data_IF_057764599587
#
_entry.id   IF_057764599587
#
_cell.length_a   1.000
_cell.length_b   1.000
_cell.length_c   1.000
_cell.angle_alpha   90.00
_cell.angle_beta   90.00
_cell.angle_gamma   90.00
#
_symmetry.space_group_name_H-M   'P 1'
#
loop_
_entity.id
_entity.type
_entity.pdbx_description
1 polymer ?
#
# COMPACT_ATOMS: atom_id res chain seq x y z
N UNK A 1 -6.16 -1.06 -11.38
CA UNK A 1 -4.44 -1.12 -11.12
C UNK A 1 -4.48 -1.55 -9.80
N UNK A 2 -4.08 -2.71 -9.28
CA UNK A 2 -3.74 -2.84 -7.54
C UNK A 2 -2.03 -2.91 -7.76
N UNK A 3 -0.84 -2.76 -7.26
CA UNK A 3 0.91 -2.64 -7.81
C UNK A 3 0.75 -3.07 -6.41
N UNK A 4 1.83 -4.31 -6.16
CA UNK A 4 3.03 -4.26 -5.12
C UNK A 4 4.09 -4.56 -5.50
N UNK A 5 5.09 -3.60 -4.91
CA UNK A 5 6.56 -3.10 -5.06
C UNK A 5 7.13 -3.77 -3.59
N UNK A 6 7.90 -5.19 -3.95
CA UNK A 6 8.22 -5.32 -2.28
C UNK A 6 9.53 -6.25 -2.67
N UNK A 7 10.71 -5.88 -2.47
CA UNK A 7 12.01 -7.24 -1.85
C UNK A 7 11.42 -7.60 -0.49
N UNK A 8 10.55 -8.44 -0.61
CA UNK A 8 10.29 -8.86 1.49
C UNK A 8 11.21 -10.00 1.54
N UNK A 9 11.98 -10.19 2.25
CA UNK A 9 13.22 -10.83 2.87
C UNK A 9 11.76 -11.84 3.53
N UNK A 10 11.76 -13.39 3.37
CA UNK A 10 10.92 -14.17 3.79
C UNK A 10 10.55 -14.22 5.51
N UNK A 11 9.08 -13.46 5.22
CA UNK A 11 7.80 -13.53 6.14
C UNK A 11 6.89 -13.46 5.45
N UNK A 12 6.16 -14.30 5.28
CA UNK A 12 3.88 -14.45 4.29
C UNK A 12 4.06 -14.50 3.16
N UNK A 13 3.59 -15.79 2.74
CA UNK A 13 3.25 -15.58 1.22
C UNK A 13 2.51 -14.73 0.43
N UNK A 14 2.36 -14.14 -0.61
CA UNK A 14 1.84 -12.97 -0.90
C UNK A 14 0.42 -13.46 -0.79
N UNK A 15 -0.12 -14.73 -1.02
CA UNK A 15 -1.21 -15.58 -1.04
C UNK A 15 -2.29 -14.18 -0.15
N UNK A 16 -1.88 -14.27 1.41
CA UNK A 16 -2.92 -13.75 2.08
C UNK A 16 -3.13 -12.03 1.69
N UNK A 17 -2.18 -11.20 1.27
CA UNK A 17 -2.21 -10.41 0.67
C UNK A 17 -3.90 -10.47 -0.86
N UNK A 18 -2.67 -10.77 -1.73
CA UNK A 18 -3.34 -10.74 -2.71
C UNK A 18 -5.32 -11.48 -3.07
N UNK A 19 -4.83 -12.39 -1.81
CA UNK A 19 -6.62 -12.69 -1.53
C UNK A 19 -7.57 -11.81 -0.81
N UNK A 20 -7.03 -11.16 -0.01
CA UNK A 20 -7.39 -9.80 0.95
C UNK A 20 -7.36 -8.62 0.16
N UNK A 21 -6.96 -8.23 -0.99
CA UNK A 21 -7.05 -7.64 -2.20
C UNK A 21 -8.23 -7.47 -3.08
N UNK A 22 -9.06 -9.05 -3.45
CA UNK A 22 -9.15 -9.57 -4.35
C UNK A 22 -10.71 -9.63 -4.10
N UNK A 23 -11.20 -9.76 -2.34
CA UNK A 23 -12.44 -9.32 -1.85
C UNK A 23 -12.84 -8.26 -1.90
N UNK A 24 -11.72 -6.80 -2.12
CA UNK A 24 -12.13 -5.80 -2.02
C UNK A 24 -12.79 -5.06 -3.11
N UNK A 25 -12.25 -5.62 -4.28
CA UNK A 25 -12.51 -5.18 -5.63
C UNK A 25 -13.87 -5.79 -6.39
N UNK A 26 -14.51 -4.95 -6.69
CA UNK A 26 -16.04 -5.31 -7.05
C UNK A 26 -15.96 -5.62 -8.51
N UNK A 27 -14.94 -5.61 -9.05
CA UNK A 27 -14.89 -5.56 -10.78
C UNK A 27 -13.52 -6.16 -11.44
N UNK A 28 -13.15 -6.80 -12.59
CA UNK A 28 -12.22 -7.09 -13.18
C UNK A 28 -11.36 -6.25 -13.13
N UNK A 29 -9.94 -6.99 -12.94
CA UNK A 29 -8.87 -5.40 -12.76
C UNK A 29 -7.90 -5.95 -13.66
N UNK A 30 -7.12 -4.97 -14.21
CA UNK A 30 -5.19 -5.67 -14.52
C UNK A 30 -4.75 -5.34 -13.61
N UNK A 31 -3.77 -6.21 -13.13
CA UNK A 31 -2.42 -6.17 -12.32
C UNK A 31 -1.36 -6.33 -12.93
N UNK A 32 -0.66 -5.96 -11.93
CA UNK A 32 0.67 -5.43 -12.35
C UNK A 32 1.81 -5.61 -11.08
N UNK A 33 2.99 -6.56 -11.20
CA UNK A 33 4.06 -6.93 -9.89
C UNK A 33 5.34 -6.67 -10.63
N UNK A 34 6.20 -7.16 -9.75
CA UNK A 34 7.47 -6.95 -10.10
C UNK A 34 8.15 -8.70 -10.42
N UNK A 35 9.10 -8.70 -10.40
CA UNK A 35 10.24 -9.89 -10.55
C UNK A 35 9.57 -11.57 -9.74
N UNK A 36 9.09 -11.21 -8.76
CA UNK A 36 8.63 -11.87 -7.68
C UNK A 36 8.07 -13.13 -7.69
N UNK A 37 8.20 -14.25 -8.57
CA UNK A 37 7.79 -15.39 -8.79
C UNK A 37 6.41 -15.68 -7.46
N UNK A 38 6.86 -15.52 -6.34
CA UNK A 38 5.50 -15.98 -5.50
C UNK A 38 4.00 -15.40 -6.09
N UNK A 39 4.35 -14.33 -6.37
CA UNK A 39 2.90 -13.46 -7.28
C UNK A 39 2.42 -14.66 -8.20
N UNK A 40 2.90 -15.13 -8.98
CA UNK A 40 2.51 -15.99 -9.82
C UNK A 40 0.97 -16.70 -9.58
N UNK A 41 1.77 -17.59 -8.66
CA UNK A 41 0.50 -18.67 -8.07
C UNK A 41 -0.90 -17.32 -6.71
N UNK A 42 -0.36 -16.88 -6.34
CA UNK A 42 -1.22 -15.84 -5.84
C UNK A 42 -2.08 -15.22 -6.75
N UNK A 43 -1.76 -14.26 -7.59
CA UNK A 43 -2.41 -13.92 -8.46
C UNK A 43 -3.53 -15.02 -9.23
N UNK A 44 -3.35 -15.85 -9.48
CA UNK A 44 -3.63 -17.12 -10.41
C UNK A 44 -4.72 -17.41 -9.24
N UNK A 45 -4.40 -17.85 -7.88
CA UNK A 45 -5.20 -18.28 -7.20
C UNK A 45 -6.52 -17.57 -6.75
N UNK A 46 -6.09 -16.19 -6.17
CA UNK A 46 -7.13 -15.03 -6.06
C UNK A 46 -7.79 -14.23 -7.29
N UNK A 47 -7.40 -14.01 -8.27
CA UNK A 47 -8.05 -13.26 -9.26
C UNK A 47 -8.08 -14.17 -10.72
N UNK A 48 -7.86 -15.72 -10.97
CA UNK A 48 -7.52 -16.26 -11.95
C UNK A 48 -8.59 -15.94 -12.81
N UNK A 49 -8.34 -15.67 -14.14
CA UNK A 49 -9.22 -15.00 -15.30
C UNK A 49 -8.96 -13.32 -15.38
N UNK A 50 -7.99 -12.52 -14.12
CA UNK A 50 -7.82 -11.28 -14.36
C UNK A 50 -7.12 -11.29 -15.60
N UNK A 51 -6.84 -9.88 -16.20
CA UNK A 51 -5.47 -9.42 -17.07
C UNK A 51 -4.28 -9.10 -16.31
N UNK A 52 -3.39 -9.86 -15.96
CA UNK A 52 -1.77 -9.84 -15.17
C UNK A 52 -0.48 -9.73 -15.86
N UNK A 53 0.73 -8.82 -15.92
CA UNK A 53 1.59 -8.82 -16.64
C UNK A 53 2.40 -8.58 -15.07
N UNK A 54 3.79 -8.94 -15.53
CA UNK A 54 5.03 -8.63 -14.54
C UNK A 54 5.76 -7.34 -15.28
N UNK A 55 6.38 -6.63 -14.28
CA UNK A 55 7.10 -5.56 -14.92
C UNK A 55 8.50 -6.05 -13.86
N UNK A 56 9.64 -6.50 -14.72
CA UNK A 56 10.92 -6.84 -14.17
C UNK A 56 11.98 -5.97 -14.26
N UNK A 57 12.56 -5.10 -13.64
CA UNK A 57 13.35 -3.90 -13.61
C UNK A 57 15.01 -5.00 -13.70
N UNK A 58 15.78 -4.54 -14.68
CA UNK A 58 16.85 -5.30 -14.78
C UNK A 58 17.77 -4.46 -14.25
N UNK A 59 18.91 -4.99 -13.79
CA UNK A 59 19.22 -4.40 -12.55
C UNK A 59 20.99 -4.80 -12.78
N UNK A 60 21.67 -3.43 -13.54
CA UNK A 60 23.07 -3.40 -13.85
C UNK A 60 24.05 -3.45 -12.23
N UNK A 61 25.69 -3.54 -12.79
CA UNK A 61 26.58 -3.58 -11.62
C UNK A 61 27.05 -1.94 -11.73
N UNK A 62 26.49 -1.13 -10.67
CA UNK A 62 26.72 0.37 -10.17
C UNK A 62 28.03 0.66 -10.75
N UNK A 63 28.45 1.97 -11.47
CA UNK A 63 30.10 1.86 -11.82
C UNK A 63 31.21 2.01 -10.23
N UNK A 64 32.43 1.65 -10.51
CA UNK A 64 32.95 1.76 -9.68
C UNK A 64 33.17 2.86 -8.28
N UNK A 65 33.15 4.61 -9.42
CA UNK A 65 32.82 5.61 -8.49
C UNK A 65 31.64 5.72 -8.10
N UNK A 66 30.57 5.10 -7.95
CA UNK A 66 29.32 5.95 -7.38
C UNK A 66 29.31 4.16 -6.33
N UNK A 67 30.54 3.56 -5.72
CA UNK A 67 30.48 2.66 -4.57
C UNK A 67 30.40 3.38 -2.91
N UNK A 68 29.33 3.92 -2.94
CA UNK A 68 29.23 3.89 -1.36
C UNK A 68 28.11 3.04 -1.00
N UNK A 69 28.36 2.62 0.38
CA UNK A 69 27.59 1.29 1.46
C UNK A 69 26.26 1.48 0.85
N UNK A 70 25.53 2.49 0.02
CA UNK A 70 23.85 2.79 -0.03
C UNK A 70 23.87 3.40 -1.06
N UNK A 71 24.29 3.45 -2.26
CA UNK A 71 24.04 3.78 -3.85
C UNK A 71 23.44 2.19 -4.69
N UNK A 72 22.25 2.86 -4.68
CA UNK A 72 21.22 1.85 -5.69
C UNK A 72 22.26 1.28 -6.71
N UNK A 73 21.98 -0.09 -7.22
CA UNK A 73 22.15 -0.71 -8.85
C UNK A 73 21.93 0.33 -9.36
N UNK A 74 22.32 -0.09 -10.56
CA UNK A 74 22.34 1.09 -12.03
C UNK A 74 21.43 0.19 -12.44
N UNK A 75 19.38 0.76 -13.01
CA UNK A 75 18.15 0.48 -13.69
C UNK A 75 18.98 0.73 -15.09
N UNK A 76 19.58 -0.54 -15.59
CA UNK A 76 19.57 -0.49 -16.99
C UNK A 76 18.29 -0.93 -17.90
N UNK A 77 17.69 -1.01 -17.44
CA UNK A 77 16.05 -1.39 -18.31
C UNK A 77 15.03 -2.16 -17.71
N UNK A 78 13.74 -2.39 -18.12
CA UNK A 78 12.87 -2.95 -17.83
C UNK A 78 12.14 -3.76 -18.83
N UNK A 79 11.91 -5.01 -18.29
CA UNK A 79 10.96 -6.07 -19.14
C UNK A 79 9.56 -6.21 -18.55
N UNK A 80 8.32 -5.97 -19.83
CA UNK A 80 6.95 -6.27 -18.90
C UNK A 80 7.03 -7.98 -19.78
N UNK A 81 6.68 -8.69 -18.64
CA UNK A 81 6.27 -9.93 -19.22
C UNK A 81 4.58 -9.81 -19.08
N UNK A 82 3.94 -10.14 -20.04
CA UNK A 82 2.34 -10.83 -20.22
C UNK A 82 2.46 -12.03 -19.44
N UNK A 83 1.45 -12.17 -18.00
CA UNK A 83 1.47 -13.85 -17.28
C UNK A 83 0.05 -14.27 -18.04
N UNK A 84 -0.90 -13.54 -17.90
CA UNK A 84 -2.62 -14.07 -18.02
C UNK A 84 -3.50 -12.79 -18.98
N UNK A 85 -4.51 -13.54 -20.01
CA UNK A 85 -5.39 -12.87 -20.35
C UNK A 85 -4.65 -11.60 -21.09
N UNK A 86 -5.13 -10.12 -21.16
CA UNK A 86 -4.98 -9.76 -22.74
C UNK A 86 -4.70 -8.28 -21.71
N UNK A 87 -3.51 -7.89 -20.94
CA UNK A 87 -3.01 -6.69 -20.18
C UNK A 87 -3.41 -5.54 -21.38
N UNK A 88 -3.36 -4.47 -21.13
CA UNK A 88 -2.65 -3.23 -21.76
C UNK A 88 -1.62 -2.62 -21.69
N UNK A 89 -0.44 -2.54 -22.70
CA UNK A 89 0.98 -2.91 -22.05
C UNK A 89 1.02 -1.42 -21.82
N UNK A 90 0.30 -0.39 -21.96
CA UNK A 90 0.84 1.07 -21.57
C UNK A 90 0.50 1.00 -20.30
N UNK A 91 -0.15 0.46 -19.32
CA UNK A 91 -1.10 0.50 -17.85
C UNK A 91 0.15 -0.29 -17.49
N UNK A 92 0.70 -1.60 -17.68
CA UNK A 92 1.98 -2.38 -17.06
C UNK A 92 3.23 -1.10 -16.29
N UNK A 93 3.03 -1.31 -15.20
CA UNK A 93 3.99 0.05 -14.43
C UNK A 93 3.90 -0.80 -12.94
N UNK A 94 4.96 -0.27 -12.46
CA UNK A 94 5.24 -0.49 -10.68
C UNK A 94 5.40 1.04 -9.80
N UNK A 95 5.41 2.37 -11.16
CA UNK A 95 5.21 3.41 -10.64
C UNK A 95 4.34 3.95 -9.67
N UNK A 96 3.25 3.20 -9.78
CA UNK A 96 2.31 3.71 -8.58
C UNK A 96 2.56 3.74 -7.44
N UNK A 97 2.98 2.27 -6.91
CA UNK A 97 3.39 1.26 -5.87
C UNK A 97 5.23 2.39 -5.47
N UNK A 98 5.63 2.78 -6.69
CA UNK A 98 7.21 3.56 -5.90
C UNK A 98 6.84 4.63 -5.50
N UNK A 99 5.84 5.05 -6.11
CA UNK A 99 5.48 6.44 -6.10
C UNK A 99 4.91 6.93 -4.15
N UNK A 100 4.16 5.65 -4.16
CA UNK A 100 3.19 5.50 -3.01
C UNK A 100 4.27 5.20 -1.98
N UNK A 101 5.00 4.20 -1.95
CA UNK A 101 6.36 4.11 -1.16
C UNK A 101 7.35 5.17 -0.95
N UNK A 102 7.66 5.95 -2.20
CA UNK A 102 8.43 7.01 -1.80
C UNK A 102 7.40 8.15 -0.91
N UNK A 103 6.45 8.58 -1.12
CA UNK A 103 5.40 9.40 -0.48
C UNK A 103 5.39 8.70 1.20
N UNK A 104 5.27 7.45 1.16
CA UNK A 104 5.11 7.00 3.02
C UNK A 104 6.81 7.22 3.74
N UNK A 105 7.50 7.30 2.66
CA UNK A 105 9.12 7.41 3.34
C UNK A 105 9.66 8.51 3.54
N UNK A 106 8.81 9.80 2.93
CA UNK A 106 9.22 11.21 3.09
C UNK A 106 7.71 12.01 4.28
N UNK A 107 7.07 11.27 4.22
CA UNK A 107 6.44 11.37 6.03
C UNK A 107 6.10 10.92 6.93
N UNK A 108 6.50 9.67 6.47
CA UNK A 108 6.72 8.85 7.97
C UNK A 108 8.30 8.66 8.01
N UNK A 109 8.68 9.01 9.00
CA UNK A 109 9.48 8.53 9.81
C UNK A 109 10.66 7.57 9.87
N UNK A 110 9.55 6.50 10.62
CA UNK A 110 9.61 5.32 10.65
C UNK A 110 9.57 4.40 9.44
N UNK A 111 9.22 4.96 8.43
CA UNK A 111 10.18 4.23 7.21
C UNK A 111 11.72 4.96 6.13
N UNK A 112 11.98 5.52 6.97
CA UNK A 112 13.00 6.74 6.73
C UNK A 112 14.75 5.78 7.51
N UNK A 113 15.47 5.36 6.48
CA UNK A 113 16.55 5.02 7.14
C UNK A 113 17.51 5.88 7.72
N UNK A 114 18.12 5.41 8.37
CA UNK A 114 19.15 5.29 9.55
C UNK A 114 18.91 6.63 10.55
N UNK A 115 17.53 5.99 11.17
CA UNK A 115 16.82 7.80 12.23
C UNK A 115 16.46 6.53 13.44
N UNK A 116 16.33 6.87 14.76
CA UNK A 116 15.67 6.50 15.54
C UNK A 116 14.11 5.96 15.74
N UNK A 117 13.15 6.73 14.43
CA UNK A 117 11.95 6.42 14.32
C UNK A 117 11.80 4.90 14.08
N UNK A 118 11.07 4.33 15.06
CA UNK A 118 10.70 2.71 15.00
C UNK A 118 9.76 2.61 15.83
N UNK A 119 8.83 1.83 15.59
CA UNK A 119 8.31 1.26 16.09
C UNK A 119 8.23 -0.08 17.24
N UNK A 120 8.23 -0.45 18.19
CA UNK A 120 8.30 -1.42 19.06
C UNK A 120 7.37 -2.33 19.20
N UNK A 121 6.21 -2.11 18.32
CA UNK A 121 5.01 -3.58 18.81
C UNK A 121 4.78 -3.02 17.28
N UNK A 122 4.14 -4.41 16.58
CA UNK A 122 3.59 -4.25 14.69
C UNK A 122 2.32 -3.21 15.01
N UNK A 123 1.29 -3.45 15.84
CA UNK A 123 0.07 -2.37 16.34
C UNK A 123 0.64 -1.08 15.82
N UNK A 124 1.43 -1.16 17.10
CA UNK A 124 1.93 0.63 16.72
C UNK A 124 2.32 1.04 15.48
N UNK A 125 2.91 -0.06 14.27
CA UNK A 125 3.10 0.19 13.05
C UNK A 125 2.37 0.75 12.43
N UNK A 126 1.24 -0.65 12.28
CA UNK A 126 0.02 -0.45 11.78
C UNK A 126 -0.73 0.33 11.88
N UNK A 127 -0.83 1.43 13.56
CA UNK A 127 -1.41 2.63 13.63
C UNK A 127 -1.00 3.79 12.84
N UNK A 128 0.60 3.72 13.06
CA UNK A 128 0.83 4.91 12.24
C UNK A 128 0.75 4.87 10.86
N UNK A 129 0.78 3.73 10.10
CA UNK A 129 0.36 3.52 8.57
C UNK A 129 -0.78 4.05 8.30
N UNK A 130 -2.27 3.57 9.61
CA UNK A 130 -3.52 4.00 9.09
C UNK A 130 -3.80 5.28 9.12
N UNK A 131 -3.36 6.62 10.12
CA UNK A 131 -2.84 7.19 10.16
C UNK A 131 -2.26 7.98 8.81
N UNK A 132 -1.20 7.75 8.52
CA UNK A 132 -1.09 7.94 7.65
C UNK A 132 -1.80 8.35 6.00
N UNK A 133 -2.22 7.09 6.48
CA UNK A 133 -3.40 6.81 4.97
C UNK A 133 -4.79 7.91 5.14
N UNK A 134 -5.22 7.72 6.28
CA UNK A 134 -6.25 8.92 6.71
C UNK A 134 -5.76 10.29 6.57
N UNK A 135 -4.46 10.71 6.93
CA UNK A 135 -4.25 12.00 6.16
C UNK A 135 -3.71 12.04 4.77
N UNK A 136 -3.19 11.34 4.39
CA UNK A 136 -3.08 11.78 3.27
C UNK A 136 -4.40 11.54 2.19
N UNK A 137 -5.06 11.01 2.31
CA UNK A 137 -6.29 10.68 0.90
C UNK A 137 -7.71 11.30 1.48
N UNK A 138 -7.71 11.59 2.84
CA UNK A 138 -8.45 12.76 2.60
C UNK A 138 -8.58 14.28 3.72
N UNK A 139 -7.77 14.22 4.16
CA UNK A 139 -7.02 15.68 4.54
C UNK A 139 -5.79 16.79 3.57
N UNK A 140 -5.15 15.49 3.29
CA UNK A 140 -3.87 16.29 2.18
C UNK A 140 -4.34 16.88 0.46
N UNK A 141 -4.66 17.92 0.41
CA UNK A 141 -4.49 18.42 -0.65
C UNK A 141 -3.15 17.82 -1.80
N UNK A 142 -3.71 16.92 -2.74
CA UNK A 142 -2.40 16.61 -3.68
C UNK A 142 -2.72 17.52 -4.95
N UNK A 143 -0.88 18.33 -5.11
CA UNK A 143 -0.61 19.01 -5.87
C UNK A 143 -1.44 19.05 -7.51
N UNK A 144 -1.29 18.10 -7.95
CA UNK A 144 -2.04 17.56 -9.56
C UNK A 144 -3.58 17.69 -9.42
N UNK A 145 -3.73 16.99 -8.29
CA UNK A 145 -5.55 16.97 -8.49
C UNK A 145 -6.26 18.21 -7.83
N UNK A 146 -5.75 19.19 -7.30
CA UNK A 146 -6.08 20.22 -6.38
C UNK A 146 -6.89 19.70 -5.58
N UNK A 147 -7.44 18.94 -5.03
CA UNK A 147 -8.48 18.34 -4.11
C UNK A 147 -7.75 16.89 -3.31
N UNK A 148 -8.16 16.59 -2.15
CA UNK A 148 -7.94 15.40 -1.87
C UNK A 148 -7.95 13.67 -2.68
N UNK A 149 -7.33 13.02 -2.68
CA UNK A 149 -7.25 12.01 -3.31
C UNK A 149 -8.55 10.93 -3.27
N UNK A 150 -9.37 11.34 -1.78
CA UNK A 150 -10.63 10.52 -1.71
C UNK A 150 -11.65 11.30 -1.86
N UNK A 151 -11.76 12.69 -2.12
CA UNK A 151 -12.43 13.46 -3.17
C UNK A 151 -12.34 13.25 -4.80
N UNK A 152 -10.77 12.73 -5.36
CA UNK A 152 -10.75 12.26 -6.49
C UNK A 152 -11.66 11.12 -7.10
N UNK A 153 -11.97 10.29 -6.11
CA UNK A 153 -12.25 8.84 -5.81
C UNK A 153 -13.51 9.04 -5.90
N UNK A 154 -14.67 9.95 -5.41
CA UNK A 154 -15.71 10.38 -5.30
C UNK A 154 -15.91 9.58 -3.72
N UNK A 155 -15.00 9.00 -3.14
CA UNK A 155 -15.37 8.53 -1.43
C UNK A 155 -15.96 9.11 -0.68
N UNK A 156 -15.26 10.96 -0.80
CA UNK A 156 -15.57 11.89 -0.20
C UNK A 156 -16.04 12.68 -0.41
N UNK A 157 -17.10 13.31 -0.39
CA UNK A 157 -17.79 14.91 -0.26
C UNK A 157 -17.09 15.87 -0.15
N UNK A 158 -16.30 16.07 1.08
CA UNK A 158 -16.07 17.21 1.57
C UNK A 158 -14.24 16.96 2.02
N UNK A 159 -13.60 18.06 1.57
CA UNK A 159 -12.47 17.95 2.55
C UNK A 159 -12.43 17.89 4.14
N UNK A 160 -12.08 16.80 4.81
CA UNK A 160 -11.81 16.49 6.01
C UNK A 160 -10.43 17.45 6.77
N UNK A 161 -10.66 17.40 8.11
CA UNK A 161 -9.64 17.93 9.24
C UNK A 161 -9.51 17.23 9.83
N UNK A 162 -8.29 17.64 10.45
CA UNK A 162 -8.10 16.81 12.06
C UNK A 162 -9.06 16.53 13.26
N UNK A 163 -10.04 17.95 13.50
CA UNK A 163 -10.82 17.47 13.93
C UNK A 163 -12.34 16.11 13.60
N UNK A 164 -11.94 15.74 12.64
CA UNK A 164 -12.98 14.83 11.70
C UNK A 164 -12.78 13.56 12.40
N UNK A 165 -11.25 13.40 12.23
CA UNK A 165 -10.57 12.14 12.61
C UNK A 165 -10.19 12.15 14.68
N UNK A 166 -10.42 12.74 15.04
CA UNK A 166 -10.51 12.85 16.18
C UNK A 166 -12.05 12.59 16.63
N UNK A 167 -13.06 13.24 15.67
CA UNK A 167 -14.61 12.76 16.04
C UNK A 167 -14.70 11.52 16.08
N UNK A 168 -13.72 10.54 14.95
CA UNK A 168 -14.30 9.40 14.72
C UNK A 168 -13.70 8.30 15.89
N UNK A 169 -12.45 8.75 16.43
CA UNK A 169 -11.53 8.14 17.21
C UNK A 169 -12.88 7.89 18.61
N UNK A 170 -13.48 9.58 18.96
CA UNK A 170 -14.16 9.17 20.02
C UNK A 170 -15.43 8.39 20.12
N UNK A 171 -15.82 8.70 18.88
CA UNK A 171 -16.98 8.29 19.11
C UNK A 171 -16.99 6.32 19.42
N UNK A 172 -15.70 5.84 18.21
CA UNK A 172 -15.63 4.65 18.40
C UNK A 172 -15.47 4.28 20.17
N UNK A 173 -14.52 5.04 21.00
CA UNK A 173 -14.92 4.96 22.14
C UNK A 173 -15.96 5.10 23.43
N UNK A 174 -16.62 5.78 22.67
CA UNK A 174 -17.81 5.84 23.11
C UNK A 174 -18.83 4.43 22.91
N UNK A 175 -18.83 3.85 21.58
CA UNK A 175 -19.19 2.65 21.48
C UNK A 175 -19.05 1.33 22.19
N UNK A 176 -17.36 1.20 22.19
CA UNK A 176 -16.61 0.86 22.60
C UNK A 176 -17.42 0.23 24.73
N UNK A 177 -17.18 1.78 24.62
CA UNK A 177 -17.86 2.52 26.53
C UNK A 177 -19.24 1.95 26.85
N UNK A 178 -20.21 1.69 26.48
CA UNK A 178 -21.56 1.26 25.92
C UNK A 178 -21.76 -0.28 26.06
N UNK A 179 -21.03 -0.63 25.26
CA UNK A 179 -20.94 -2.43 25.10
C UNK A 179 -19.97 -2.87 26.43
N UNK A 180 -18.98 -2.29 26.92
CA UNK A 180 -18.77 -3.23 28.42
C UNK A 180 -19.73 -2.77 29.18
N UNK A 181 -20.29 -1.79 29.30
CA UNK A 181 -21.46 -1.45 30.40
C UNK A 181 -22.78 -2.51 30.06
N UNK A 182 -22.64 -3.17 29.21
CA UNK A 182 -23.76 -3.62 28.75
C UNK A 182 -23.54 -5.44 29.31
N UNK A 183 -22.51 -5.77 29.87
CA UNK A 183 -22.15 -6.92 29.89
C UNK A 183 -21.82 -7.44 31.40
N UNK A 184 -21.91 -6.25 32.42
CA UNK A 184 -21.95 -6.66 33.64
C UNK A 184 -22.95 -6.35 34.60
N UNK A 185 -24.07 -6.69 34.16
CA UNK A 185 -25.80 -6.37 34.95
C UNK A 185 -26.26 -7.39 35.12
N UNK A 186 -25.55 -8.40 35.32
CA UNK A 186 -26.23 -10.00 35.42
C UNK A 186 -25.72 -10.55 36.40
N UNK A 187 -25.43 -10.69 38.02
CA UNK A 187 -25.28 -11.14 39.13
C UNK A 187 -26.42 -10.73 40.02
N UNK A 188 -27.64 -10.83 40.32
CA UNK A 188 -28.13 -10.63 41.68
C UNK A 188 -28.90 -12.35 42.18
#
# INVERSE_FOLDING_TARGET
MAEGAGKLNRTEPPQAFVDDLSRRLANRVQLTSDGHRAYLEAVEGAFGGDDYAMLVKIYGTSSDSAKGRYSPAECTGARNETIEGNPDPKQVSTSFAERQDLTMRMHMRGFTRLTNGFSKMVETHANAVALHFMYYNFLRIHASLRMTPAMAAGVAGKLWEIGDIVALIEAKEAESRRFAGRTGGGKH
#
